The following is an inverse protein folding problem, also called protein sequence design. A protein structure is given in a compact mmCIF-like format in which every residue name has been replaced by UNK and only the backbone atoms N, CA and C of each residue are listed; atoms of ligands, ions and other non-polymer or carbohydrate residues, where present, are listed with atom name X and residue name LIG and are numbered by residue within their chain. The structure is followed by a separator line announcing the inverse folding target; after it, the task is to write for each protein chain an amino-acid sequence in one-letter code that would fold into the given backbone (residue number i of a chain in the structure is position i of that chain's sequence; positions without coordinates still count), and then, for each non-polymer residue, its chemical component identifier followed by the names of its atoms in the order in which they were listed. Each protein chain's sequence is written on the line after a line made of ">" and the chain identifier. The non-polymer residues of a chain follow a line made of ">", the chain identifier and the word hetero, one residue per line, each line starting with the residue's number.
data_IF_623288597291
#
_entry.id   IF_623288597291
#
_cell.length_a   1.000
_cell.length_b   1.000
_cell.length_c   1.000
_cell.angle_alpha   90.00
_cell.angle_beta   90.00
_cell.angle_gamma   90.00
#
_symmetry.space_group_name_H-M   'P 1'
#
loop_
_entity.id
_entity.type
_entity.pdbx_description
1 polymer ?
#
# COMPACT_ATOMS: atom_id res chain seq x y z
N UNK A 1 -14.73 29.68 51.49
CA UNK A 1 -14.80 30.38 50.13
C UNK A 1 -14.12 29.56 48.82
N UNK A 2 -14.96 28.96 48.06
CA UNK A 2 -14.93 28.12 47.19
C UNK A 2 -14.04 28.62 45.84
N UNK A 3 -12.57 27.71 45.44
CA UNK A 3 -12.81 27.57 44.04
C UNK A 3 -13.44 27.87 43.16
N UNK A 4 -13.64 28.59 42.12
CA UNK A 4 -14.79 28.36 40.89
C UNK A 4 -14.29 27.53 39.73
N UNK A 5 -14.99 26.75 39.75
CA UNK A 5 -14.35 25.42 38.67
C UNK A 5 -14.69 26.19 36.75
N UNK A 6 -13.96 25.93 36.09
CA UNK A 6 -14.02 25.63 34.41
C UNK A 6 -14.76 26.43 33.53
N UNK A 7 -14.19 27.08 32.49
CA UNK A 7 -14.44 26.61 31.27
C UNK A 7 -14.25 25.92 30.38
N UNK A 8 -14.45 24.73 29.69
CA UNK A 8 -14.30 23.80 29.00
C UNK A 8 -14.03 24.17 27.70
N UNK A 9 -12.69 23.76 27.30
CA UNK A 9 -12.07 24.12 25.69
C UNK A 9 -13.53 23.47 24.70
N UNK A 10 -13.81 24.01 23.89
CA UNK A 10 -14.16 23.52 22.57
C UNK A 10 -13.75 21.92 21.72
N UNK A 11 -14.32 21.35 21.43
CA UNK A 11 -14.53 19.43 20.96
C UNK A 11 -13.84 19.92 19.47
N UNK A 12 -12.89 20.29 18.72
CA UNK A 12 -12.90 20.21 17.41
C UNK A 12 -11.45 20.70 16.44
N UNK A 13 -10.56 19.80 16.97
CA UNK A 13 -9.22 20.00 16.58
C UNK A 13 -8.25 18.29 17.12
N UNK A 14 -8.48 17.61 16.24
CA UNK A 14 -7.22 16.52 16.42
C UNK A 14 -6.41 16.81 15.37
N UNK A 15 -5.97 17.62 16.04
CA UNK A 15 -3.97 18.09 15.55
C UNK A 15 -3.67 17.30 16.64
N UNK A 16 -2.42 16.57 16.58
CA UNK A 16 -1.46 15.79 17.66
C UNK A 16 -0.74 17.64 18.54
N UNK A 17 -1.28 17.69 19.43
CA UNK A 17 -1.06 18.93 19.70
C UNK A 17 1.05 19.04 20.03
N UNK A 18 1.62 19.81 19.46
CA UNK A 18 3.16 19.93 19.28
C UNK A 18 3.49 20.44 20.70
N UNK A 19 4.50 19.82 21.22
CA UNK A 19 5.03 19.79 22.59
C UNK A 19 5.34 21.40 23.19
N UNK A 20 4.91 22.46 22.16
CA UNK A 20 5.05 23.97 22.58
C UNK A 20 3.74 24.93 22.27
N UNK A 21 2.67 23.86 22.05
CA UNK A 21 1.23 24.50 21.62
C UNK A 21 1.11 25.50 22.57
N UNK A 22 1.26 25.28 24.09
CA UNK A 22 0.70 26.04 24.89
C UNK A 22 1.55 26.98 25.61
N UNK A 23 2.87 27.78 24.61
CA UNK A 23 3.76 28.43 24.88
C UNK A 23 3.26 29.94 24.07
N UNK A 24 3.49 30.78 24.94
CA UNK A 24 3.40 32.19 24.56
C UNK A 24 4.53 32.48 23.24
N UNK A 25 5.15 31.86 22.98
CA UNK A 25 5.69 31.90 21.74
C UNK A 25 5.89 30.57 20.55
N UNK A 26 4.50 30.49 20.58
CA UNK A 26 4.53 29.16 20.24
C UNK A 26 4.81 29.00 18.56
N UNK A 27 4.15 30.07 18.23
CA UNK A 27 3.94 30.25 16.48
C UNK A 27 6.10 30.75 16.17
N UNK A 28 6.39 31.39 16.93
CA UNK A 28 7.82 31.05 16.55
C UNK A 28 8.31 29.85 16.32
N UNK A 29 8.05 29.03 17.65
CA UNK A 29 8.85 27.51 18.16
C UNK A 29 7.91 26.93 16.33
N UNK A 30 7.39 26.85 16.41
CA UNK A 30 6.39 26.22 15.06
C UNK A 30 6.87 26.42 13.71
N UNK A 31 7.37 27.95 13.74
CA UNK A 31 8.52 28.54 12.54
C UNK A 31 9.81 27.77 12.57
N UNK A 32 10.40 28.24 13.69
CA UNK A 32 11.60 27.06 13.72
C UNK A 32 11.52 25.71 12.92
N UNK A 33 10.58 24.86 14.07
CA UNK A 33 10.49 23.97 13.96
C UNK A 33 10.29 23.65 12.23
N UNK A 34 9.64 23.86 11.27
CA UNK A 34 9.18 24.18 9.82
C UNK A 34 10.38 24.53 9.43
N UNK A 35 10.99 25.57 9.83
CA UNK A 35 12.71 25.64 8.81
C UNK A 35 13.72 24.85 9.26
N UNK A 36 13.71 24.46 10.10
CA UNK A 36 14.62 23.14 10.34
C UNK A 36 14.41 21.80 9.63
N UNK A 37 12.91 21.72 10.07
CA UNK A 37 12.54 20.23 9.30
C UNK A 37 12.41 19.68 8.14
N UNK A 38 12.65 20.96 7.18
CA UNK A 38 12.14 21.37 6.25
C UNK A 38 13.49 21.51 5.12
N UNK A 39 14.92 21.33 5.96
CA UNK A 39 16.14 21.68 5.83
C UNK A 39 17.32 20.83 6.14
N UNK A 40 17.16 19.60 5.13
CA UNK A 40 17.65 18.04 5.31
C UNK A 40 18.86 18.04 5.85
N UNK A 41 19.87 18.85 4.89
CA UNK A 41 21.25 19.64 5.52
C UNK A 41 21.21 19.92 6.80
N UNK A 42 20.93 20.48 7.59
CA UNK A 42 20.75 21.68 8.82
C UNK A 42 20.84 23.14 8.02
N UNK A 43 21.44 23.85 9.09
CA UNK A 43 21.49 25.44 8.90
C UNK A 43 22.40 25.53 9.92
N UNK A 44 23.08 26.81 10.24
CA UNK A 44 23.49 27.31 11.01
C UNK A 44 22.54 28.48 11.92
N UNK A 45 23.02 28.14 13.15
CA UNK A 45 22.15 29.38 13.98
C UNK A 45 21.26 30.51 13.37
N UNK A 46 22.92 31.65 13.04
CA UNK A 46 22.96 33.06 12.24
C UNK A 46 21.67 32.67 11.33
N UNK A 47 21.73 31.57 10.27
CA UNK A 47 20.88 31.85 8.84
C UNK A 47 19.83 31.53 9.20
N UNK A 48 19.19 30.87 10.42
CA UNK A 48 18.04 30.13 10.46
C UNK A 48 17.50 31.81 11.57
N UNK A 49 17.90 31.97 12.53
CA UNK A 49 17.32 33.19 12.76
C UNK A 49 17.48 34.02 12.11
N UNK A 50 17.84 34.80 10.89
CA UNK A 50 17.78 35.45 10.34
C UNK A 50 16.50 35.28 9.12
N UNK A 51 16.33 33.79 8.92
CA UNK A 51 15.16 33.81 7.93
C UNK A 51 13.77 33.54 8.67
N UNK A 52 13.62 33.06 9.50
CA UNK A 52 12.81 33.18 10.42
C UNK A 52 12.32 34.15 11.46
N UNK A 53 12.77 35.02 11.47
CA UNK A 53 12.87 36.36 12.44
C UNK A 53 13.31 37.58 11.58
N UNK A 54 13.76 37.48 10.19
CA UNK A 54 13.85 38.57 9.49
C UNK A 54 15.61 38.97 9.80
N UNK A 55 15.84 39.25 8.48
CA UNK A 55 17.70 39.94 8.11
C UNK A 55 18.11 40.58 9.01
N UNK A 56 17.57 41.72 9.56
CA UNK A 56 17.83 42.61 10.10
C UNK A 56 17.84 42.29 11.95
N UNK A 57 17.54 40.74 12.14
CA UNK A 57 17.85 40.13 13.57
C UNK A 57 18.74 40.42 14.08
N UNK A 58 18.73 40.88 15.41
CA UNK A 58 19.60 40.84 16.37
C UNK A 58 19.81 39.47 16.78
N UNK A 59 21.23 39.03 16.59
CA UNK A 59 21.65 37.66 16.63
C UNK A 59 22.14 37.78 18.07
N UNK A 60 22.27 38.74 19.33
CA UNK A 60 22.52 38.85 20.33
C UNK A 60 21.46 38.53 21.22
N UNK A 61 19.80 38.97 20.42
CA UNK A 61 18.71 39.76 21.28
C UNK A 61 17.86 38.33 21.63
N UNK A 62 16.77 38.60 22.07
CA UNK A 62 16.10 37.60 22.50
C UNK A 62 15.12 36.54 21.23
N UNK A 63 15.09 36.56 20.27
CA UNK A 63 15.04 35.62 19.22
C UNK A 63 16.06 34.66 18.92
N UNK A 64 17.19 35.10 18.76
CA UNK A 64 18.50 34.24 18.51
C UNK A 64 18.22 33.07 19.91
N UNK A 65 18.18 34.28 21.26
CA UNK A 65 18.15 32.98 22.54
C UNK A 65 16.61 32.17 22.58
N UNK A 66 15.97 32.50 22.05
CA UNK A 66 14.52 31.74 21.91
C UNK A 66 15.06 30.52 20.77
N UNK A 67 15.46 30.73 19.77
CA UNK A 67 15.99 29.92 18.82
C UNK A 67 16.94 28.97 19.31
N UNK A 68 18.16 29.24 20.13
CA UNK A 68 19.11 28.43 21.26
C UNK A 68 18.13 27.26 22.08
N UNK A 69 17.98 27.79 22.90
CA UNK A 69 17.09 27.47 23.72
C UNK A 69 16.14 26.34 23.29
N UNK A 70 15.19 26.58 21.96
CA UNK A 70 14.44 25.77 21.46
C UNK A 70 15.13 25.02 21.38
N UNK A 71 15.89 24.75 20.27
CA UNK A 71 16.71 23.44 19.84
C UNK A 71 17.84 22.92 20.95
N UNK A 72 17.95 23.50 22.18
CA UNK A 72 18.86 22.86 23.51
C UNK A 72 17.84 22.12 23.95
N UNK A 73 16.53 22.28 23.90
CA UNK A 73 14.92 21.82 25.16
C UNK A 73 14.91 20.61 24.31
N UNK A 74 14.85 20.67 22.88
CA UNK A 74 14.45 19.23 22.36
C UNK A 74 15.10 19.02 21.49
N UNK A 75 16.37 18.31 21.96
CA UNK A 75 17.53 17.43 21.48
C UNK A 75 16.73 16.35 20.92
N UNK A 76 15.32 15.41 21.29
CA UNK A 76 14.85 14.45 20.30
C UNK A 76 14.29 14.82 19.35
N UNK A 77 14.01 16.10 18.96
CA UNK A 77 14.13 16.97 17.64
C UNK A 77 15.20 17.27 16.88
N UNK A 78 16.02 17.89 16.98
CA UNK A 78 17.46 18.62 16.76
C UNK A 78 18.54 18.17 17.08
N UNK A 79 19.75 17.93 16.20
CA UNK A 79 21.05 17.65 16.68
C UNK A 79 21.81 18.96 16.81
N UNK A 80 22.18 19.28 17.98
CA UNK A 80 23.29 20.60 17.39
C UNK A 80 24.85 20.06 17.56
N UNK A 81 25.46 20.45 16.52
CA UNK A 81 27.15 20.62 16.50
C UNK A 81 27.67 21.79 16.10
N UNK A 82 28.61 22.16 16.76
CA UNK A 82 29.25 23.42 16.57
C UNK A 82 30.28 22.54 14.96
N UNK A 83 30.66 23.49 13.78
CA UNK A 83 31.04 23.64 12.61
C UNK A 83 31.05 24.68 11.82
N UNK A 84 32.68 24.88 12.00
CA UNK A 84 33.43 25.91 11.22
C UNK A 84 32.62 27.42 11.96
N UNK A 85 32.91 27.41 13.22
CA UNK A 85 32.62 28.58 14.73
C UNK A 85 30.67 28.80 14.68
N UNK A 86 30.22 28.08 14.16
CA UNK A 86 28.70 28.12 14.37
C UNK A 86 28.70 26.68 15.07
N UNK A 87 27.19 27.26 15.25
CA UNK A 87 26.23 26.37 16.03
C UNK A 87 25.02 25.73 14.94
N UNK A 88 25.80 24.56 13.87
CA UNK A 88 24.60 23.76 13.22
C UNK A 88 23.20 23.14 13.95
N UNK A 89 22.27 22.85 13.54
CA UNK A 89 21.04 22.67 14.01
C UNK A 89 20.69 21.70 12.64
N UNK A 90 20.31 20.31 13.04
CA UNK A 90 20.24 19.05 11.78
C UNK A 90 18.70 18.61 12.56
N UNK A 91 17.53 18.27 11.88
CA UNK A 91 16.41 17.71 12.08
C UNK A 91 16.69 16.27 12.51
N UNK A 92 16.41 15.44 13.78
CA UNK A 92 16.36 14.13 13.68
C UNK A 92 15.41 13.74 13.08
N UNK A 93 15.49 12.34 12.97
CA UNK A 93 14.46 11.46 12.02
C UNK A 93 13.14 11.63 13.15
N UNK A 94 13.12 12.11 13.96
CA UNK A 94 11.36 12.22 14.76
C UNK A 94 11.26 13.33 14.68
N UNK A 95 11.85 14.28 14.18
CA UNK A 95 11.16 16.05 13.54
C UNK A 95 10.97 16.01 12.43
N UNK A 96 11.22 14.87 11.38
CA UNK A 96 10.68 14.22 9.96
C UNK A 96 9.36 13.55 10.10
N UNK A 97 8.72 12.87 11.42
CA UNK A 97 7.30 12.60 11.50
C UNK A 97 6.69 13.59 11.93
N UNK A 98 6.73 14.95 12.67
CA UNK A 98 6.07 15.72 12.81
C UNK A 98 5.67 16.37 11.71
N UNK A 99 6.17 16.45 10.51
CA UNK A 99 5.92 17.19 9.57
C UNK A 99 4.46 16.94 8.41
N UNK A 100 3.60 16.59 8.93
CA UNK A 100 2.28 16.12 8.00
C UNK A 100 2.34 16.41 7.09
N UNK A 101 3.32 17.15 6.29
CA UNK A 101 3.13 16.94 4.56
C UNK A 101 3.48 16.00 4.20
N UNK A 102 4.33 14.88 4.98
CA UNK A 102 5.37 13.76 4.60
C UNK A 102 4.91 12.92 4.95
N UNK A 103 3.72 12.92 5.88
CA UNK A 103 3.29 11.49 6.39
C UNK A 103 1.80 10.63 5.94
N UNK A 104 1.57 9.86 5.38
CA UNK A 104 0.33 9.03 5.64
C UNK A 104 -0.23 9.19 6.98
N UNK A 105 -1.01 9.42 7.65
CA UNK A 105 -1.65 9.07 8.63
C UNK A 105 -2.07 7.60 8.57
N UNK A 106 -1.97 6.62 9.27
CA UNK A 106 -2.11 5.38 9.69
C UNK A 106 -3.64 5.71 10.33
N UNK A 107 -4.46 5.07 9.68
CA UNK A 107 -5.98 5.41 10.15
C UNK A 107 -6.39 4.40 11.08
N UNK A 108 -6.57 4.45 12.52
CA UNK A 108 -6.68 3.35 13.71
C UNK A 108 -8.08 3.16 13.09
N UNK A 109 -7.95 1.69 13.05
CA UNK A 109 -9.53 0.98 12.76
C UNK A 109 -10.02 1.46 14.04
N UNK A 110 -11.10 2.37 14.38
CA UNK A 110 -12.12 3.06 15.18
C UNK A 110 -12.98 3.74 14.90
N UNK A 111 -14.00 3.41 15.17
CA UNK A 111 -15.49 4.48 15.14
C UNK A 111 -16.05 5.67 14.82
N UNK A 112 -16.75 6.49 14.03
CA UNK A 112 -17.02 7.06 13.68
C UNK A 112 -17.67 8.71 14.34
N UNK A 113 -18.12 9.39 13.93
CA UNK A 113 -18.20 10.96 14.09
C UNK A 113 -17.08 11.84 13.99
N UNK A 114 -16.62 12.59 13.25
CA UNK A 114 -15.96 13.73 13.23
C UNK A 114 -16.32 14.69 12.21
N UNK A 115 -16.66 15.93 13.17
CA UNK A 115 -17.54 17.22 12.08
C UNK A 115 -17.08 17.18 10.95
N UNK A 116 -17.51 17.90 10.00
CA UNK A 116 -17.49 18.59 8.49
C UNK A 116 -16.46 19.90 8.78
N UNK A 117 -15.83 20.27 8.18
CA UNK A 117 -14.74 21.41 7.28
C UNK A 117 -14.72 20.87 5.99
N UNK A 118 -15.24 21.40 5.52
CA UNK A 118 -15.23 20.98 3.33
C UNK A 118 -13.86 21.11 2.70
N UNK A 119 -12.68 20.34 2.67
CA UNK A 119 -11.65 20.12 1.97
C UNK A 119 -12.01 18.86 1.13
N UNK A 120 -12.69 18.83 0.23
CA UNK A 120 -13.82 17.80 -0.25
C UNK A 120 -12.73 16.82 -1.36
N UNK A 121 -11.54 16.84 -0.92
CA UNK A 121 -10.51 16.09 -2.22
C UNK A 121 -9.71 15.01 -0.99
N UNK A 122 -9.61 13.75 -1.16
CA UNK A 122 -8.90 12.84 -0.77
C UNK A 122 -7.47 13.32 -1.37
N UNK A 123 -6.38 14.03 -0.16
CA UNK A 123 -5.07 14.57 -1.25
C UNK A 123 -4.40 13.49 -1.98
N UNK A 124 -4.25 12.29 -1.68
CA UNK A 124 -3.89 11.32 -1.74
C UNK A 124 -4.34 10.00 -3.08
N UNK A 125 -3.53 9.90 -3.43
CA UNK A 125 -3.66 8.61 -5.03
C UNK A 125 -4.77 7.84 -4.58
N UNK A 126 -4.15 7.62 -3.55
CA UNK A 126 -5.39 6.11 -2.76
C UNK A 126 -6.59 6.37 -2.77
N UNK A 127 -6.94 7.67 -1.91
CA UNK A 127 -7.91 8.27 -1.80
C UNK A 127 -9.03 8.69 -2.49
N UNK A 128 -8.06 9.04 -3.53
CA UNK A 128 -8.64 9.24 -4.98
C UNK A 128 -9.78 8.18 -5.49
N UNK A 129 -8.50 7.24 -5.86
CA UNK A 129 -9.13 5.99 -6.39
C UNK A 129 -10.03 5.14 -5.42
N UNK A 130 -10.45 5.16 -3.81
CA UNK A 130 -10.96 4.57 -3.19
C UNK A 130 -12.40 5.54 -3.13
N UNK A 131 -12.22 7.13 -3.42
CA UNK A 131 -13.18 7.87 -3.12
C UNK A 131 -14.16 7.60 -4.72
N UNK A 132 -13.38 7.02 -5.83
CA UNK A 132 -13.61 6.68 -7.14
C UNK A 132 -14.75 5.51 -7.43
N UNK A 133 -13.97 4.40 -6.72
CA UNK A 133 -14.71 2.81 -6.38
C UNK A 133 -15.93 3.20 -5.48
N UNK A 134 -15.59 4.08 -4.07
CA UNK A 134 -17.00 3.99 -3.27
C UNK A 134 -18.25 5.11 -4.25
N UNK A 135 -18.65 4.89 -5.39
CA UNK A 135 -19.36 6.29 -6.27
C UNK A 135 -19.46 5.10 -6.88
N UNK A 136 -19.11 4.57 -7.74
CA UNK A 136 -19.64 3.94 -9.61
C UNK A 136 -19.73 2.41 -9.22
N UNK A 137 -20.42 1.98 -9.77
CA UNK A 137 -20.71 0.72 -9.58
C UNK A 137 -20.34 -0.51 -10.58
N UNK A 138 -19.84 0.54 -11.65
CA UNK A 138 -18.87 -0.37 -12.94
C UNK A 138 -17.94 0.78 -13.53
N UNK A 139 -16.73 0.31 -14.19
CA UNK A 139 -15.55 0.97 -14.54
C UNK A 139 -15.88 0.53 -16.22
N UNK A 140 -16.49 1.78 -16.79
CA UNK A 140 -16.99 1.43 -18.31
C UNK A 140 -16.33 1.81 -18.82
N UNK A 141 -15.15 2.76 -18.85
CA UNK A 141 -14.08 3.41 -20.10
C UNK A 141 -12.69 3.33 -20.01
N UNK A 142 -11.94 3.13 -20.82
CA UNK A 142 -10.88 2.99 -21.25
C UNK A 142 -9.85 4.16 -20.50
N UNK A 143 -10.73 5.81 -20.61
CA UNK A 143 -9.92 6.68 -19.62
C UNK A 143 -10.02 6.73 -18.20
N UNK A 144 -11.40 5.93 -17.65
CA UNK A 144 -11.53 5.42 -16.50
C UNK A 144 -9.88 4.39 -15.84
N UNK A 145 -10.41 3.58 -16.74
CA UNK A 145 -8.95 2.53 -16.34
C UNK A 145 -8.22 3.16 -16.64
N UNK A 146 -7.80 3.75 -17.47
CA UNK A 146 -6.16 4.39 -17.02
C UNK A 146 -5.94 5.53 -16.63
N UNK A 147 -7.08 6.59 -15.39
CA UNK A 147 -7.07 7.14 -14.15
C UNK A 147 -6.96 6.18 -13.02
N UNK A 148 -7.15 5.22 -13.03
CA UNK A 148 -6.98 3.99 -11.96
C UNK A 148 -5.50 3.92 -11.77
N UNK A 149 -4.83 3.43 -13.33
CA UNK A 149 -3.61 3.23 -13.21
C UNK A 149 -2.67 4.27 -12.99
N UNK A 150 -3.20 5.89 -13.83
CA UNK A 150 -2.16 6.78 -13.27
C UNK A 150 -2.56 7.07 -11.86
N UNK A 151 -3.33 6.84 -11.08
CA UNK A 151 -3.18 7.06 -9.74
C UNK A 151 -2.42 6.23 -8.59
N UNK A 152 -2.37 4.63 -9.52
CA UNK A 152 -1.35 4.06 -8.72
C UNK A 152 0.58 4.00 -9.33
N UNK A 153 0.56 4.77 -10.45
CA UNK A 153 1.31 5.16 -10.99
C UNK A 153 1.84 6.14 -10.19
N UNK A 154 1.27 7.68 -9.41
CA UNK A 154 1.52 8.67 -8.77
C UNK A 154 1.66 7.99 -7.50
N UNK A 155 0.98 6.46 -6.54
CA UNK A 155 1.48 6.58 -5.43
C UNK A 155 2.35 5.91 -5.68
N UNK A 156 3.17 4.92 -6.09
CA UNK A 156 4.36 4.42 -7.19
C UNK A 156 5.59 5.39 -7.01
N UNK A 157 5.45 6.37 -7.62
CA UNK A 157 6.29 7.76 -7.77
C UNK A 157 6.94 8.00 -6.09
N UNK A 158 5.59 8.33 -5.28
CA UNK A 158 5.93 8.89 -3.91
C UNK A 158 6.37 7.86 -2.75
N UNK A 159 6.40 6.82 -3.44
CA UNK A 159 6.85 5.67 -2.04
C UNK A 159 8.27 5.45 -2.68
N UNK A 160 9.00 5.27 -4.23
CA UNK A 160 9.93 4.35 -4.66
C UNK A 160 11.02 5.43 -4.06
N UNK A 161 10.80 6.41 -3.88
CA UNK A 161 12.73 6.77 -3.28
C UNK A 161 12.35 6.85 -1.50
N UNK A 162 11.43 5.92 -1.01
CA UNK A 162 11.38 5.89 0.06
C UNK A 162 12.07 5.22 1.04
N UNK A 163 12.77 5.41 2.13
CA UNK A 163 13.80 4.55 3.02
C UNK A 163 12.96 4.31 4.66
N UNK A 164 12.79 3.14 4.78
CA UNK A 164 12.51 2.52 6.26
C UNK A 164 14.12 2.85 6.85
N UNK A 165 14.05 4.00 8.01
CA UNK A 165 15.06 4.34 8.59
C UNK A 165 15.01 3.56 9.97
N UNK A 166 16.53 2.92 10.25
CA UNK A 166 16.38 2.43 11.47
C UNK A 166 17.59 3.10 12.27
N UNK A 167 17.81 2.90 13.42
CA UNK A 167 18.82 3.46 14.54
C UNK A 167 19.02 2.41 15.29
N UNK A 168 20.58 2.18 15.18
CA UNK A 168 21.31 1.12 15.81
C UNK A 168 21.11 1.17 17.53
N UNK A 169 20.31 0.31 18.23
CA UNK A 169 20.38 0.78 19.87
C UNK A 169 21.56 -0.46 20.55
N UNK A 170 22.11 -1.34 20.03
CA UNK A 170 22.85 -2.52 20.75
C UNK A 170 23.95 -3.10 19.22
N UNK A 171 25.15 -3.23 19.92
CA UNK A 171 26.20 -3.73 18.88
C UNK A 171 26.96 -3.12 18.17
N UNK A 172 27.66 -3.74 16.99
CA UNK A 172 28.43 -2.86 16.17
C UNK A 172 28.12 -2.72 14.85
N UNK A 173 28.24 -2.10 14.12
CA UNK A 173 27.89 -1.67 12.73
C UNK A 173 27.60 -0.21 12.57
N UNK A 174 27.01 0.23 11.46
CA UNK A 174 26.69 1.60 10.79
C UNK A 174 25.43 2.26 11.91
N UNK A 175 25.51 3.07 12.28
CA UNK A 175 24.69 4.27 13.49
C UNK A 175 23.08 3.80 12.96
N UNK A 176 22.83 4.09 11.37
CA UNK A 176 21.75 3.91 10.60
C UNK A 176 21.62 2.73 9.77
N UNK A 177 20.55 2.57 9.76
CA UNK A 177 20.53 1.06 8.76
C UNK A 177 18.81 1.47 7.94
N UNK A 178 19.41 1.80 6.14
CA UNK A 178 18.82 2.72 5.74
C UNK A 178 18.10 1.42 4.93
N UNK A 179 16.20 0.68 4.80
CA UNK A 179 15.99 -0.41 3.96
C UNK A 179 14.35 0.41 3.17
N UNK A 180 14.76 0.35 1.69
CA UNK A 180 14.01 0.47 0.92
C UNK A 180 12.50 0.40 1.30
N UNK A 181 11.48 1.05 0.94
CA UNK A 181 10.49 0.80 1.33
C UNK A 181 9.72 0.48 0.17
N UNK A 182 9.41 -0.93 0.33
CA UNK A 182 8.91 -2.21 -0.38
C UNK A 182 7.88 -1.98 -0.40
N UNK A 183 6.55 -3.01 -1.17
CA UNK A 183 5.43 -3.40 -1.19
C UNK A 183 5.41 -4.45 -1.80
N UNK A 184 4.06 -4.61 -2.14
CA UNK A 184 3.84 -5.56 -3.09
C UNK A 184 3.82 -5.06 -4.49
N UNK A 185 3.48 -3.99 -4.67
CA UNK A 185 3.38 -3.08 -6.05
C UNK A 185 4.78 -2.64 -7.01
N UNK A 186 5.71 -2.27 -5.29
CA UNK A 186 6.91 -1.68 -5.95
C UNK A 186 8.07 -2.87 -5.90
N UNK A 187 7.78 -4.01 -5.60
CA UNK A 187 9.47 -4.54 -4.94
C UNK A 187 8.60 -6.16 -5.73
N UNK A 188 9.09 -6.59 -6.78
CA UNK A 188 9.58 -7.58 -7.33
C UNK A 188 9.30 -9.10 -6.67
N UNK A 189 10.11 -8.99 -5.39
CA UNK A 189 10.59 -9.87 -4.73
C UNK A 189 9.52 -10.40 -3.79
N UNK A 190 8.53 -8.74 -3.42
CA UNK A 190 6.86 -9.30 -2.86
C UNK A 190 6.30 -9.67 -3.43
N UNK A 191 6.33 -9.53 -4.61
CA UNK A 191 5.28 -10.08 -5.73
C UNK A 191 6.05 -11.74 -5.93
N UNK A 192 6.86 -12.12 -5.74
CA UNK A 192 7.84 -13.45 -6.37
C UNK A 192 6.90 -14.14 -4.92
N UNK A 193 7.55 -13.37 -4.25
CA UNK A 193 7.19 -14.33 -2.65
C UNK A 193 5.71 -14.46 -2.17
N UNK A 194 4.51 -13.46 -2.88
CA UNK A 194 3.31 -14.00 -3.22
C UNK A 194 2.92 -14.95 -4.10
N UNK A 195 3.62 -14.81 -5.23
CA UNK A 195 3.46 -15.86 -6.03
C UNK A 195 3.94 -17.12 -5.34
N UNK A 196 4.97 -17.60 -4.33
CA UNK A 196 5.60 -18.67 -4.41
C UNK A 196 4.88 -19.42 -3.33
N UNK A 197 3.74 -18.40 -2.51
CA UNK A 197 3.29 -18.88 -1.41
C UNK A 197 1.67 -19.32 -1.87
N UNK A 198 1.29 -18.93 -3.45
CA UNK A 198 0.25 -19.29 -3.99
C UNK A 198 0.38 -20.75 -4.37
N UNK A 199 1.93 -20.78 -4.85
CA UNK A 199 2.19 -22.13 -5.00
C UNK A 199 2.44 -23.22 -4.26
N UNK A 200 2.98 -22.65 -3.32
CA UNK A 200 2.84 -23.89 -1.92
C UNK A 200 1.60 -23.96 -1.70
N UNK A 201 0.88 -22.98 -1.30
CA UNK A 201 -0.89 -23.63 -1.44
C UNK A 201 -1.42 -24.40 -1.92
N UNK A 202 -0.99 -24.80 -2.97
CA UNK A 202 -1.20 -25.58 -4.09
C UNK A 202 -0.78 -26.67 -3.59
N UNK A 203 0.67 -26.86 -3.83
CA UNK A 203 1.82 -28.30 -3.57
C UNK A 203 1.44 -28.35 -2.45
N UNK A 204 0.27 -28.07 -1.10
CA UNK A 204 -0.09 -28.94 0.18
C UNK A 204 -1.32 -28.97 -0.12
N UNK A 205 -2.31 -28.89 -1.44
CA UNK A 205 -3.77 -29.18 -1.84
C UNK A 205 -3.42 -30.76 -2.36
N UNK A 206 -2.58 -30.41 -3.46
CA UNK A 206 -1.87 -31.85 -4.36
C UNK A 206 -1.47 -32.96 -3.46
N UNK A 207 -0.67 -32.73 -2.38
CA UNK A 207 -0.43 -33.67 -1.35
C UNK A 207 -1.62 -34.27 -0.53
N UNK A 208 -2.51 -34.05 -0.29
CA UNK A 208 -3.57 -33.41 0.83
C UNK A 208 -5.19 -34.64 -0.15
N UNK A 209 -5.13 -34.29 -0.82
CA UNK A 209 -6.58 -34.13 -1.88
C UNK A 209 -6.59 -34.74 -3.12
N UNK A 210 -7.47 -35.65 -3.10
CA UNK A 210 -8.01 -35.85 -5.03
C UNK A 210 -9.05 -35.52 -5.70
N UNK A 211 -9.95 -34.64 -4.82
CA UNK A 211 -10.84 -34.02 -5.83
C UNK A 211 -10.77 -32.76 -5.45
N UNK A 212 -11.29 -31.94 -6.05
CA UNK A 212 -11.65 -30.36 -6.02
C UNK A 212 -12.96 -30.31 -6.21
N UNK A 213 -13.66 -28.98 -6.25
CA UNK A 213 -14.55 -28.19 -6.90
C UNK A 213 -14.29 -26.25 -7.03
N UNK A 214 -14.22 -25.99 -7.78
CA UNK A 214 -13.72 -24.34 -8.81
C UNK A 214 -15.66 -23.73 -8.45
N UNK A 215 -15.78 -22.78 -7.45
CA UNK A 215 -17.21 -22.15 -7.49
C UNK A 215 -16.26 -20.66 -8.27
N UNK A 216 -17.12 -20.43 -9.31
CA UNK A 216 -17.27 -19.11 -9.80
C UNK A 216 -18.12 -18.42 -8.80
N UNK A 217 -18.00 -17.52 -8.29
CA UNK A 217 -18.87 -16.33 -8.10
C UNK A 217 -18.69 -14.71 -8.56
N UNK A 218 -20.02 -14.37 -9.20
CA UNK A 218 -20.29 -13.08 -9.68
C UNK A 218 -20.96 -12.24 -8.59
N UNK A 219 -20.60 -11.25 -8.80
CA UNK A 219 -21.57 -10.20 -8.53
C UNK A 219 -22.37 -9.44 -9.64
N UNK A 220 -23.64 -9.11 -9.18
CA UNK A 220 -24.74 -8.01 -9.75
C UNK A 220 -24.21 -6.81 -9.45
N UNK A 221 -24.25 -5.89 -10.70
CA UNK A 221 -23.81 -4.51 -9.92
C UNK A 221 -24.77 -3.98 -9.26
N UNK A 222 -26.33 -4.47 -9.85
CA UNK A 222 -28.21 -3.88 -9.81
C UNK A 222 -27.84 -4.07 -7.82
N UNK A 223 -26.82 -5.03 -6.90
CA UNK A 223 -27.72 -5.22 -6.64
C UNK A 223 -26.41 -4.51 -4.68
N UNK A 224 -26.00 -3.51 -5.34
CA UNK A 224 -24.72 -2.99 -4.46
C UNK A 224 -24.74 -1.10 -5.20
N UNK A 225 -24.61 -0.80 -4.25
CA UNK A 225 -23.99 0.94 -4.43
C UNK A 225 -23.08 1.45 -5.14
N UNK A 226 -22.27 0.40 -5.12
CA UNK A 226 -20.66 0.47 -5.67
C UNK A 226 -19.67 -0.52 -5.83
N UNK A 227 -18.14 -0.08 -6.31
CA UNK A 227 -17.83 -1.73 -6.26
C UNK A 227 -16.76 -1.80 -5.16
N UNK A 228 -17.20 -0.95 -4.61
CA UNK A 228 -16.21 -0.63 -3.39
C UNK A 228 -17.24 -1.50 -2.49
N UNK A 229 -18.28 -1.67 -2.13
CA UNK A 229 -19.31 -2.30 -0.94
C UNK A 229 -19.53 -3.54 -1.97
N UNK A 230 -19.80 -4.00 -3.35
CA UNK A 230 -19.68 -5.35 -3.78
C UNK A 230 -18.42 -5.82 -3.42
N UNK A 231 -17.52 -5.74 -3.27
CA UNK A 231 -16.42 -6.06 -3.45
C UNK A 231 -16.08 -6.70 -1.57
N UNK A 232 -16.60 -5.77 -0.49
CA UNK A 232 -16.78 -6.02 0.61
C UNK A 232 -17.48 -6.62 0.96
N UNK A 233 -18.63 -6.76 0.43
CA UNK A 233 -19.91 -8.22 0.81
C UNK A 233 -19.67 -9.12 -0.38
N UNK A 234 -18.65 -9.13 -0.87
CA UNK A 234 -18.71 -10.38 -1.75
C UNK A 234 -17.47 -11.18 -1.23
N UNK A 235 -16.72 -11.03 -0.16
CA UNK A 235 -15.56 -11.54 1.08
C UNK A 235 -16.06 -12.15 2.20
N UNK A 236 -17.43 -11.52 2.41
CA UNK A 236 -18.04 -11.87 3.46
C UNK A 236 -19.17 -12.46 3.41
N UNK A 237 -19.94 -12.71 2.15
CA UNK A 237 -20.48 -13.59 1.74
C UNK A 237 -20.16 -15.16 1.47
N UNK A 238 -18.88 -14.99 0.67
CA UNK A 238 -17.97 -16.29 0.76
C UNK A 238 -17.73 -16.29 2.29
N UNK A 239 -17.39 -16.23 3.38
CA UNK A 239 -17.44 -16.34 4.27
C UNK A 239 -18.60 -16.91 5.28
N UNK A 240 -19.32 -16.48 5.11
CA UNK A 240 -20.88 -17.16 5.34
C UNK A 240 -21.10 -18.11 4.44
N UNK A 241 -21.02 -18.43 3.19
CA UNK A 241 -21.03 -19.52 2.30
C UNK A 241 -20.28 -20.97 3.03
N UNK A 242 -19.01 -20.73 3.05
CA UNK A 242 -18.19 -21.66 4.23
C UNK A 242 -19.14 -22.46 4.98
N UNK A 243 -19.61 -21.16 6.07
CA UNK A 243 -20.86 -21.33 7.32
C UNK A 243 -21.35 -22.25 6.90
N UNK A 244 -22.26 -22.11 5.55
CA UNK A 244 -23.45 -22.93 5.23
C UNK A 244 -23.37 -24.21 4.45
N UNK A 245 -21.92 -24.38 4.21
CA UNK A 245 -21.36 -25.80 3.53
C UNK A 245 -21.38 -26.84 4.60
N UNK A 246 -20.78 -26.56 5.78
CA UNK A 246 -21.17 -26.89 6.90
C UNK A 246 -21.58 -27.62 7.65
N UNK A 247 -23.27 -27.25 6.81
CA UNK A 247 -24.46 -28.59 7.47
C UNK A 247 -24.95 -28.62 6.50
N UNK A 248 -25.26 -30.31 6.24
CA UNK A 248 -26.13 -30.97 5.48
C UNK A 248 -27.31 -30.69 5.89
N UNK A 249 -28.33 -30.36 5.18
CA UNK A 249 -29.84 -30.95 5.90
C UNK A 249 -30.30 -32.68 5.59
N UNK A 250 -30.88 -32.79 6.51
CA UNK A 250 -31.24 -34.49 6.68
C UNK A 250 -32.43 -34.64 5.82
N UNK A 251 -33.73 -33.31 5.86
CA UNK A 251 -34.40 -33.23 4.72
C UNK A 251 -34.30 -33.58 3.44
N UNK A 252 -35.24 -34.71 2.95
CA UNK A 252 -35.31 -35.05 0.91
C UNK A 252 -35.34 -33.60 0.14
N UNK A 253 -35.89 -32.92 0.51
CA UNK A 253 -36.61 -31.60 -0.16
C UNK A 253 -35.19 -30.77 -0.31
N UNK A 254 -34.27 -30.49 0.61
CA UNK A 254 -32.84 -29.87 0.48
C UNK A 254 -31.64 -30.43 -0.45
N UNK A 255 -31.35 -29.91 -0.93
CA UNK A 255 -30.14 -29.92 -1.79
C UNK A 255 -28.92 -30.40 -0.49
N UNK A 256 -28.15 -31.44 -1.20
CA UNK A 256 -26.98 -32.50 0.08
C UNK A 256 -26.09 -31.26 -0.11
N UNK A 257 -25.18 -31.20 1.00
CA UNK A 257 -24.20 -30.25 1.13
C UNK A 257 -23.00 -31.28 2.09
N UNK A 258 -21.45 -30.75 1.55
CA UNK A 258 -20.77 -31.70 2.44
C UNK A 258 -20.84 -31.85 4.26
N UNK A 259 -21.91 -31.09 4.63
CA UNK A 259 -21.65 -31.41 6.24
C UNK A 259 -20.57 -30.73 6.80
N UNK A 260 -19.77 -30.37 6.57
CA UNK A 260 -18.23 -30.02 7.17
C UNK A 260 -17.56 -28.83 6.40
N UNK A 261 -16.73 -27.98 6.90
CA UNK A 261 -16.14 -27.03 5.94
C UNK A 261 -14.97 -27.11 5.31
N UNK A 262 -15.58 -27.13 3.46
CA UNK A 262 -13.87 -28.15 2.84
C UNK A 262 -12.65 -26.84 2.83
N UNK A 263 -11.53 -27.05 3.33
CA UNK A 263 -10.63 -26.79 3.17
C UNK A 263 -10.62 -25.84 1.73
N UNK A 264 -9.98 -24.72 1.54
CA UNK A 264 -10.20 -24.15 0.04
C UNK A 264 -8.98 -23.20 0.19
N UNK A 265 -8.86 -22.69 -0.87
CA UNK A 265 -8.79 -21.36 -1.64
C UNK A 265 -9.32 -20.52 -2.32
N UNK A 266 -9.09 -19.10 -2.57
CA UNK A 266 -10.17 -18.52 -3.24
C UNK A 266 -8.99 -17.48 -3.67
N UNK A 267 -9.26 -16.62 -4.96
CA UNK A 267 -9.08 -15.77 -5.89
C UNK A 267 -9.78 -14.49 -5.90
N UNK A 268 -10.08 -13.37 -5.41
CA UNK A 268 -10.60 -12.50 -5.93
C UNK A 268 -9.85 -12.31 -7.46
N UNK A 269 -10.95 -11.47 -8.04
CA UNK A 269 -10.27 -10.88 -9.25
C UNK A 269 -11.04 -9.93 -10.06
N UNK A 270 -11.09 -9.46 -11.01
CA UNK A 270 -12.38 -7.77 -11.47
C UNK A 270 -12.62 -8.29 -12.97
N UNK A 271 -13.54 -7.89 -13.15
CA UNK A 271 -13.89 -8.35 -14.40
C UNK A 271 -13.92 -6.74 -15.31
N UNK A 272 -13.63 -7.21 -16.61
CA UNK A 272 -13.35 -5.89 -17.81
C UNK A 272 -14.24 -4.48 -16.99
N UNK A 273 -15.23 -4.46 -16.54
CA UNK A 273 -16.71 -3.72 -15.78
C UNK A 273 -15.60 -3.36 -14.45
N UNK A 274 -15.20 -4.18 -14.14
CA UNK A 274 -13.97 -3.52 -13.05
C UNK A 274 -15.01 -4.22 -11.64
N UNK A 275 -16.17 -5.23 -12.03
CA UNK A 275 -16.66 -6.03 -11.01
C UNK A 275 -15.81 -7.06 -10.32
N UNK A 276 -16.41 -6.85 -9.09
CA UNK A 276 -15.37 -8.09 -8.40
C UNK A 276 -16.20 -9.37 -8.77
N UNK A 277 -15.27 -10.38 -9.06
CA UNK A 277 -15.23 -12.01 -8.95
C UNK A 277 -14.37 -12.90 -8.02
N UNK A 278 -14.86 -13.74 -7.90
CA UNK A 278 -14.70 -14.82 -6.97
C UNK A 278 -14.44 -16.25 -7.10
N UNK A 279 -13.35 -16.78 -7.33
CA UNK A 279 -12.83 -17.85 -7.70
C UNK A 279 -12.71 -18.99 -6.39
N UNK A 280 -13.74 -19.46 -5.93
CA UNK A 280 -13.30 -20.49 -4.42
C UNK A 280 -13.01 -21.63 -4.99
N UNK A 281 -11.70 -22.33 -4.89
CA UNK A 281 -11.87 -24.06 -5.07
C UNK A 281 -12.05 -24.60 -3.52
N UNK A 282 -12.69 -25.38 -3.36
CA UNK A 282 -12.84 -26.55 -2.58
C UNK A 282 -12.11 -27.44 -2.68
N UNK A 283 -10.99 -27.94 -1.84
CA UNK A 283 -10.50 -29.07 -1.86
C UNK A 283 -11.15 -30.60 -0.98
N UNK A 284 -10.98 -31.51 -1.18
CA UNK A 284 -11.26 -32.80 -0.44
C UNK A 284 -12.58 -33.41 -0.54
N UNK A 285 -13.60 -32.57 -1.75
CA UNK A 285 -14.97 -32.51 -2.11
C UNK A 285 -15.24 -32.87 -3.67
N UNK A 286 -15.78 -33.92 -4.39
CA UNK A 286 -16.01 -34.49 -5.81
C UNK A 286 -17.43 -33.33 -5.96
N UNK A 287 -18.04 -33.00 -5.58
CA UNK A 287 -19.50 -31.69 -5.10
C UNK A 287 -19.37 -31.34 -4.05
N UNK A 288 -20.08 -29.77 -4.23
CA UNK A 288 -20.07 -29.27 -2.86
C UNK A 288 -21.94 -29.08 -2.76
N UNK A 289 -22.38 -28.86 -3.68
CA UNK A 289 -24.09 -28.93 -4.02
C UNK A 289 -24.21 -28.28 -5.25
N UNK A 290 -25.74 -28.36 -5.76
CA UNK A 290 -26.11 -28.29 -7.10
C UNK A 290 -25.87 -26.50 -7.18
N UNK A 291 -25.71 -26.02 -8.51
CA UNK A 291 -25.57 -24.97 -9.33
C UNK A 291 -26.93 -24.14 -8.70
N UNK A 292 -27.88 -24.93 -8.82
CA UNK A 292 -28.83 -23.84 -8.81
C UNK A 292 -29.37 -23.56 -6.99
N UNK A 293 -28.86 -24.83 -5.93
CA UNK A 293 -28.84 -24.10 -4.79
C UNK A 293 -27.99 -23.29 -4.30
N UNK A 294 -26.60 -23.33 -5.10
CA UNK A 294 -25.55 -22.37 -4.84
C UNK A 294 -26.12 -20.53 -5.15
N UNK A 295 -26.87 -20.79 -6.43
CA UNK A 295 -27.18 -19.51 -7.09
C UNK A 295 -28.46 -19.02 -6.20
N UNK A 296 -29.12 -19.85 -5.35
CA UNK A 296 -30.29 -19.51 -4.52
C UNK A 296 -29.90 -19.20 -3.34
N UNK A 297 -28.64 -19.43 -2.85
CA UNK A 297 -28.00 -18.92 -1.72
C UNK A 297 -27.58 -17.58 -1.67
N UNK A 298 -26.62 -17.29 -2.92
CA UNK A 298 -26.18 -16.28 -3.31
C UNK A 298 -26.92 -14.98 -3.65
N UNK A 299 -28.16 -15.38 -4.16
CA UNK A 299 -29.37 -14.71 -4.35
C UNK A 299 -30.09 -13.58 -3.31
N UNK A 300 -29.86 -14.75 -2.28
CA UNK A 300 -30.81 -14.51 -0.96
C UNK A 300 -29.55 -13.57 -0.07
N UNK A 301 -28.07 -13.51 -0.76
CA UNK A 301 -27.15 -12.86 -0.14
C UNK A 301 -27.12 -11.55 -1.06
N UNK A 302 -28.13 -11.40 -1.72
CA UNK A 302 -28.18 -9.87 -2.17
C UNK A 302 -26.70 -9.23 -3.12
N UNK A 303 -26.23 -10.86 -3.41
CA UNK A 303 -24.91 -10.91 -4.55
C UNK A 303 -25.19 -10.81 -5.43
N UNK A 304 -26.33 -11.71 -5.92
CA UNK A 304 -26.09 -11.78 -7.57
C UNK A 304 -26.33 -13.39 -7.83
N UNK A 305 -27.10 -14.04 -8.83
CA UNK A 305 -27.34 -15.09 -9.27
C UNK A 305 -26.31 -15.95 -10.13
N UNK A 306 -25.33 -15.42 -10.39
CA UNK A 306 -24.06 -15.92 -11.61
C UNK A 306 -23.65 -16.89 -10.82
N UNK A 307 -23.52 -18.05 -10.74
CA UNK A 307 -22.73 -18.75 -10.05
C UNK A 307 -22.20 -19.84 -11.49
N UNK A 308 -20.68 -20.12 -11.67
CA UNK A 308 -20.37 -21.35 -12.50
C UNK A 308 -19.54 -22.68 -11.22
N UNK A 309 -19.87 -23.72 -11.99
CA UNK A 309 -19.31 -24.81 -10.85
C UNK A 309 -18.37 -25.84 -11.70
N UNK A 310 -17.17 -25.96 -11.71
CA UNK A 310 -15.98 -27.11 -12.30
C UNK A 310 -15.85 -28.12 -11.52
N UNK A 311 -15.62 -29.18 -11.78
CA UNK A 311 -14.67 -30.53 -10.80
C UNK A 311 -13.21 -30.13 -11.29
N UNK A 312 -12.76 -30.38 -10.13
CA UNK A 312 -10.86 -30.59 -10.55
C UNK A 312 -10.90 -32.05 -10.13
N UNK A 313 -9.52 -32.65 -10.71
CA UNK A 313 -9.22 -34.15 -10.12
C UNK A 313 -7.44 -33.87 -10.25
N UNK A 314 -6.97 -34.39 -9.15
CA UNK A 314 -5.46 -34.47 -8.86
C UNK A 314 -5.09 -35.30 -9.83
N UNK A 315 -3.87 -35.59 -10.44
CA UNK A 315 -3.34 -36.21 -11.21
C UNK A 315 -1.83 -36.24 -11.03
N UNK A 316 -1.48 -37.40 -10.06
CA UNK A 316 0.00 -37.46 -9.85
C UNK A 316 0.58 -36.10 -9.12
N UNK A 317 -0.18 -35.65 -7.80
CA UNK A 317 0.75 -33.73 -8.00
C UNK A 317 -0.07 -32.62 -8.42
N UNK A 318 -0.93 -32.89 -9.63
CA UNK A 318 -1.16 -31.98 -10.47
C UNK A 318 -2.88 -31.85 -10.63
N UNK A 319 -3.38 -30.47 -10.26
CA UNK A 319 -4.59 -30.46 -10.81
C UNK A 319 -5.40 -30.56 -12.48
N UNK A 320 -6.14 -31.03 -12.73
CA UNK A 320 -6.83 -30.53 -13.63
C UNK A 320 -8.18 -30.35 -13.58
N UNK A 321 -8.78 -29.43 -14.81
CA UNK A 321 -10.21 -29.65 -14.66
C UNK A 321 -10.52 -30.91 -15.19
N UNK A 322 -11.67 -31.05 -14.77
CA UNK A 322 -12.62 -32.59 -14.89
C UNK A 322 -13.73 -32.49 -15.68
N UNK A 323 -13.59 -32.71 -16.98
CA UNK A 323 -14.85 -32.53 -17.88
C UNK A 323 -14.76 -30.84 -18.50
N UNK A 324 -15.75 -30.03 -18.70
CA UNK A 324 -15.55 -29.05 -19.29
C UNK A 324 -14.24 -27.97 -18.34
N UNK A 325 -13.90 -27.16 -18.95
CA UNK A 325 -13.22 -26.11 -18.79
C UNK A 325 -13.53 -24.73 -18.57
N UNK A 326 -13.21 -23.96 -18.02
CA UNK A 326 -13.65 -22.32 -18.60
C UNK A 326 -13.26 -22.28 -20.13
N UNK A 327 -14.00 -21.38 -20.78
CA UNK A 327 -13.76 -21.15 -22.11
C UNK A 327 -12.29 -20.52 -22.52
N UNK A 328 -11.98 -19.48 -21.52
CA UNK A 328 -10.85 -18.38 -21.72
C UNK A 328 -9.69 -19.33 -20.94
N UNK A 329 -9.97 -20.81 -20.50
CA UNK A 329 -8.44 -21.19 -19.90
C UNK A 329 -7.54 -21.35 -20.68
N UNK A 330 -7.98 -21.24 -22.15
CA UNK A 330 -6.67 -21.53 -23.30
C UNK A 330 -5.96 -22.60 -23.21
N UNK A 331 -6.17 -23.65 -22.55
CA UNK A 331 -4.98 -24.82 -22.10
C UNK A 331 -4.28 -24.59 -21.02
N UNK A 332 -4.78 -23.76 -19.88
CA UNK A 332 -3.84 -23.37 -18.84
C UNK A 332 -4.70 -24.73 -17.70
N UNK A 333 -3.85 -24.88 -16.67
CA UNK A 333 -3.71 -25.85 -15.34
C UNK A 333 -4.96 -24.77 -14.46
N UNK A 334 -5.69 -24.96 -14.15
CA UNK A 334 -6.68 -24.54 -13.07
C UNK A 334 -5.61 -23.49 -12.17
N UNK A 335 -4.36 -23.97 -11.80
CA UNK A 335 -3.41 -23.34 -10.52
C UNK A 335 -2.86 -21.80 -11.92
N UNK A 336 -2.97 -22.41 -12.98
CA UNK A 336 -2.12 -21.13 -13.68
C UNK A 336 -3.45 -19.95 -14.63
N UNK A 337 -4.90 -20.95 -14.49
CA UNK A 337 -5.96 -19.73 -14.77
C UNK A 337 -6.19 -19.35 -13.69
N UNK A 338 -6.13 -19.30 -12.39
CA UNK A 338 -6.86 -19.19 -11.12
C UNK A 338 -5.36 -17.57 -10.78
N UNK A 339 -4.27 -17.54 -11.36
CA UNK A 339 -3.18 -16.60 -10.99
C UNK A 339 -3.15 -15.79 -12.20
N UNK A 340 -3.71 -15.42 -13.04
CA UNK A 340 -3.76 -14.31 -14.03
C UNK A 340 -3.18 -12.74 -13.10
N UNK A 341 -4.11 -12.60 -12.02
CA UNK A 341 -3.72 -11.40 -11.53
C UNK A 341 -2.58 -11.47 -10.46
N UNK A 342 -1.96 -12.42 -10.34
CA UNK A 342 -1.12 -12.89 -9.58
C UNK A 342 0.33 -12.54 -10.38
N UNK A 343 0.10 -12.96 -11.75
CA UNK A 343 1.61 -12.91 -12.96
C UNK A 343 1.30 -11.45 -12.96
N UNK A 344 0.32 -10.96 -13.59
CA UNK A 344 0.04 -8.92 -13.69
C UNK A 344 0.75 -8.09 -12.56
N UNK A 345 0.51 -8.70 -11.11
CA UNK A 345 1.02 -8.42 -9.94
C UNK A 345 2.63 -8.13 -10.69
N UNK A 346 3.45 -9.04 -11.02
CA UNK A 346 4.94 -9.18 -11.32
C UNK A 346 5.18 -8.32 -11.94
N UNK A 347 4.27 -8.19 -12.93
CA UNK A 347 4.64 -6.99 -14.15
C UNK A 347 4.82 -5.90 -13.81
N UNK A 348 3.53 -5.48 -12.94
CA UNK A 348 3.30 -3.89 -12.09
C UNK A 348 4.57 -3.49 -11.11
N UNK A 349 5.25 -4.86 -11.00
CA UNK A 349 6.16 -4.75 -9.78
C UNK A 349 7.89 -4.25 -10.11
N UNK A 350 7.44 -4.91 -11.53
CA UNK A 350 9.03 -4.87 -12.41
C UNK A 350 8.94 -3.29 -13.08
N UNK A 351 7.86 -2.72 -13.31
CA UNK A 351 7.55 -1.66 -13.89
C UNK A 351 8.26 -0.42 -12.80
N UNK A 352 9.05 0.34 -13.78
CA UNK A 352 9.20 2.14 -13.13
C UNK A 352 7.39 2.91 -12.76
N UNK A 353 7.78 4.31 -12.37
CA UNK A 353 6.76 4.61 -12.14
C UNK A 353 6.23 5.61 -13.41
N UNK A 354 7.48 5.83 -14.35
CA UNK A 354 7.05 6.02 -15.82
C UNK A 354 6.76 5.66 -16.88
N UNK A 355 7.19 4.22 -16.71
CA UNK A 355 6.53 2.74 -17.42
C UNK A 355 5.24 2.99 -17.23
N UNK A 356 4.43 2.90 -15.74
CA UNK A 356 3.46 3.11 -15.53
C UNK A 356 2.31 4.38 -16.05
N UNK A 357 2.93 5.35 -15.65
CA UNK A 357 2.84 6.62 -16.84
C UNK A 357 2.04 6.36 -18.18
N UNK A 358 3.28 5.66 -18.76
CA UNK A 358 3.05 5.55 -20.32
C UNK A 358 2.41 4.49 -21.06
N UNK A 359 2.26 3.40 -19.64
CA UNK A 359 0.58 2.41 -19.74
C UNK A 359 -0.20 3.13 -19.29
N UNK A 360 -0.69 3.96 -18.87
CA UNK A 360 -1.78 4.53 -18.56
C UNK A 360 -2.25 5.66 -19.97
N UNK A 361 -1.38 6.24 -20.61
CA UNK A 361 -1.61 7.49 -21.19
C UNK A 361 -1.34 6.36 -22.78
N UNK A 362 -1.12 5.44 -22.98
CA UNK A 362 -1.51 4.49 -24.05
C UNK A 362 -2.55 3.77 -24.39
N UNK A 363 -3.47 3.73 -22.62
CA UNK A 363 -4.31 3.09 -22.60
C UNK A 363 -5.31 4.14 -23.19
N UNK A 364 -5.53 5.61 -22.54
CA UNK A 364 -6.37 6.95 -22.62
C UNK A 364 -5.94 7.06 -24.36
N UNK A 365 -5.25 6.64 -25.14
CA UNK A 365 -4.85 7.34 -26.93
C UNK A 365 -6.21 5.98 -27.26
N UNK A 366 -6.45 4.78 -26.92
CA UNK A 366 -6.81 3.83 -27.18
C UNK A 366 -5.94 2.79 -27.85
N UNK A 367 -4.95 2.70 -27.91
CA UNK A 367 -3.41 1.76 -28.33
C UNK A 367 -3.07 1.64 -26.82
N UNK A 368 -3.76 0.63 -26.30
CA UNK A 368 -3.43 -0.58 -25.03
C UNK A 368 -2.24 -1.17 -25.77
N UNK A 369 -1.12 -1.63 -25.46
CA UNK A 369 -0.65 -2.68 -25.31
C UNK A 369 -1.02 -3.90 -25.01
N UNK A 370 -1.80 -4.91 -25.70
CA UNK A 370 -2.73 -6.25 -25.34
C UNK A 370 -2.03 -6.68 -24.27
N UNK A 371 -0.65 -7.02 -23.57
CA UNK A 371 0.22 -7.39 -23.00
C UNK A 371 -0.20 -6.70 -21.11
N UNK A 372 -0.51 -5.30 -21.49
CA UNK A 372 -0.74 -4.63 -20.45
C UNK A 372 -2.12 -4.10 -20.10
N UNK A 373 -3.25 -4.60 -21.06
CA UNK A 373 -4.50 -3.93 -20.92
C UNK A 373 -4.98 -4.59 -19.78
N UNK A 374 -4.49 -5.84 -19.02
CA UNK A 374 -4.96 -5.81 -17.29
C UNK A 374 -4.78 -5.25 -16.11
N UNK A 375 -3.74 -4.50 -16.85
CA UNK A 375 -3.04 -3.65 -15.10
C UNK A 375 -3.87 -2.97 -14.65
N UNK A 376 -4.74 -1.92 -15.26
CA UNK A 376 -5.30 -1.40 -14.23
C UNK A 376 -6.25 -1.88 -13.67
N UNK A 377 -6.73 -3.44 -13.52
CA UNK A 377 -7.31 -4.11 -12.43
C UNK A 377 -6.59 -4.46 -11.51
N UNK A 378 -5.00 -4.37 -11.20
CA UNK A 378 -3.94 -4.43 -10.27
C UNK A 378 -4.30 -3.19 -9.40
N UNK A 379 -4.40 -2.16 -9.97
CA UNK A 379 -4.80 -0.50 -9.26
C UNK A 379 -6.36 -0.78 -8.68
N UNK A 380 -6.89 -2.02 -8.93
CA UNK A 380 -8.19 -2.27 -7.76
C UNK A 380 -7.81 -2.55 -6.51
N UNK A 381 -6.62 -3.89 -6.58
CA UNK A 381 -6.42 -4.34 -5.65
C UNK A 381 -5.58 -3.53 -4.64
N UNK A 382 -4.84 -2.45 -5.13
CA UNK A 382 -3.98 -1.41 -4.43
C UNK A 382 -5.12 -0.77 -3.69
N UNK A 383 -6.01 0.09 -4.45
CA UNK A 383 -7.07 0.85 -3.68
C UNK A 383 -7.67 0.80 -2.70
N UNK A 384 -8.64 -0.76 -3.18
CA UNK A 384 -9.42 -1.41 -2.03
C UNK A 384 -8.69 -2.13 -0.99
N UNK A 385 -7.32 -2.25 -1.46
CA UNK A 385 -6.42 -2.63 -0.11
C UNK A 385 -6.57 -4.12 -0.34
N UNK A 386 -7.21 -5.07 -1.33
CA UNK A 386 -7.69 -6.36 -0.96
C UNK A 386 -6.83 -7.37 -1.17
N UNK A 387 -6.38 -8.99 -0.95
CA UNK A 387 -5.58 -9.64 -1.09
C UNK A 387 -6.04 -9.58 -2.39
N UNK A 388 -4.75 -10.37 -3.51
CA UNK A 388 -4.90 -11.99 -4.54
C UNK A 388 -5.64 -12.90 -4.15
N UNK A 389 -5.38 -13.69 -3.29
CA UNK A 389 -5.91 -14.54 -2.66
C UNK A 389 -5.41 -15.09 -1.27
N UNK A 390 -6.16 -16.49 -0.84
CA UNK A 390 -6.40 -16.49 0.85
C UNK A 390 -7.33 -17.90 0.58
N UNK A 391 -7.15 -18.36 1.62
CA UNK A 391 -8.28 -19.92 2.47
C UNK A 391 -7.96 -20.00 3.83
N UNK A 392 -7.82 -21.31 3.68
CA UNK A 392 -7.70 -22.32 4.82
C UNK A 392 -6.58 -22.57 5.36
N UNK A 393 -6.36 -21.91 6.48
CA UNK A 393 -4.99 -21.62 7.20
C UNK A 393 -4.06 -23.10 7.09
N UNK A 394 -4.49 -24.38 6.98
CA UNK A 394 -4.19 -25.69 6.47
C UNK A 394 -3.20 -25.35 5.16
N UNK A 395 -3.77 -24.49 4.71
CA UNK A 395 -2.93 -24.51 3.23
C UNK A 395 -1.97 -23.42 3.21
N UNK A 396 -2.80 -21.87 3.75
CA UNK A 396 -1.79 -20.93 3.36
C UNK A 396 -1.25 -20.05 4.59
N UNK A 397 -1.14 -21.31 5.78
CA UNK A 397 0.07 -20.63 6.75
C UNK A 397 1.35 -21.69 6.75
N UNK A 398 2.24 -21.14 7.18
CA UNK A 398 3.65 -21.70 7.00
C UNK A 398 3.96 -22.55 8.75
N UNK A 399 3.75 -24.14 8.88
CA UNK A 399 3.78 -24.56 10.25
C UNK A 399 4.95 -23.69 10.96
N UNK A 400 5.79 -23.18 10.61
CA UNK A 400 7.22 -22.82 11.55
C UNK A 400 7.19 -21.77 12.78
N UNK A 401 6.25 -21.52 13.19
CA UNK A 401 6.18 -20.57 14.22
C UNK A 401 6.50 -21.13 15.94
N UNK A 402 6.80 -22.85 16.07
CA UNK A 402 7.55 -23.17 16.97
C UNK A 402 9.04 -23.03 16.74
N UNK A 403 9.56 -22.59 18.07
CA UNK A 403 10.92 -22.55 18.33
C UNK A 403 11.63 -21.10 17.45
N UNK A 404 10.67 -19.91 17.53
CA UNK A 404 11.96 -18.70 17.72
C UNK A 404 12.79 -18.74 18.93
N UNK A 405 14.01 -18.24 19.46
CA UNK A 405 14.87 -17.79 20.19
C UNK A 405 14.07 -16.35 20.16
N UNK A 406 14.34 -16.14 21.30
CA UNK A 406 13.62 -14.09 21.71
C UNK A 406 14.91 -13.30 20.66
N UNK A 407 14.05 -12.73 19.89
CA UNK A 407 14.62 -11.55 19.22
C UNK A 407 15.09 -10.57 19.65
N UNK A 408 16.34 -10.57 19.92
CA UNK A 408 16.60 -9.03 20.50
C UNK A 408 17.55 -8.04 19.68
N UNK A 409 16.22 -6.97 19.70
CA UNK A 409 16.46 -6.09 18.59
C UNK A 409 17.88 -5.13 18.65
N UNK A 410 18.73 -5.50 17.67
CA UNK A 410 20.06 -4.75 17.40
C UNK A 410 19.42 -2.96 16.77
N UNK A 411 18.66 -3.22 16.11
CA UNK A 411 17.93 -1.74 15.43
C UNK A 411 16.75 -1.23 15.76
N UNK A 412 16.01 -0.24 15.61
CA UNK A 412 14.91 0.43 15.78
C UNK A 412 14.51 1.37 14.93
N UNK A 413 13.22 0.54 14.73
CA UNK A 413 12.20 1.54 13.63
C UNK A 413 12.41 2.95 14.14
N UNK A 414 13.10 4.23 13.02
CA UNK A 414 12.82 5.39 13.35
C UNK A 414 12.33 6.35 12.79
N UNK A 415 12.49 5.83 11.52
CA UNK A 415 11.05 6.21 10.89
C UNK A 415 11.28 6.28 9.10
N UNK A 416 10.24 6.29 8.32
CA UNK A 416 10.40 6.68 6.86
C UNK A 416 10.54 8.13 6.39
N UNK A 417 11.08 8.22 5.11
CA UNK A 417 11.42 9.71 4.36
C UNK A 417 12.05 9.30 2.66
N UNK A 418 11.70 9.96 1.96
CA UNK A 418 12.58 9.69 0.74
C UNK A 418 14.14 10.34 1.11
N UNK A 419 15.27 9.99 0.00
CA UNK A 419 16.13 9.84 0.13
C UNK A 419 16.88 11.57 0.63
N UNK A 420 16.58 12.49 -0.39
CA UNK A 420 16.87 13.44 0.02
C UNK A 420 16.15 14.56 1.51
N UNK A 421 15.30 13.71 1.77
CA UNK A 421 14.54 14.43 3.03
C UNK A 421 15.27 13.73 4.46
N UNK A 422 15.99 13.09 4.33
CA UNK A 422 17.22 12.35 5.20
C UNK A 422 18.02 13.26 5.82
N UNK A 423 18.10 13.78 6.84
CA UNK A 423 18.92 14.14 7.64
C UNK A 423 20.37 13.82 7.19
N UNK A 424 21.47 15.36 6.84
CA UNK A 424 22.50 14.44 6.07
C UNK A 424 23.52 13.98 6.59
N UNK A 425 23.24 14.23 8.36
CA UNK A 425 24.14 13.26 8.93
C UNK A 425 23.81 12.25 9.36
N UNK A 426 22.15 11.79 8.59
CA UNK A 426 21.84 10.18 9.05
C UNK A 426 22.39 9.67 7.61
N UNK A 427 22.30 10.21 6.79
CA UNK A 427 22.61 9.75 4.83
C UNK A 427 24.06 9.38 5.09
N UNK A 428 25.10 10.49 5.78
CA UNK A 428 26.58 10.32 5.89
C UNK A 428 27.03 8.87 6.88
N UNK A 429 25.90 8.39 8.09
CA UNK A 429 26.30 7.54 9.19
C UNK A 429 25.67 6.55 8.76
N UNK A 430 24.68 6.39 7.56
CA UNK A 430 23.76 5.33 7.52
C UNK A 430 24.71 4.64 6.12
N UNK A 431 24.33 2.59 6.63
CA UNK A 431 24.25 1.92 5.43
C UNK A 431 22.93 1.36 4.71
N UNK A 432 23.00 2.22 3.23
CA UNK A 432 21.43 1.47 2.93
C UNK A 432 21.67 0.80 1.91
N UNK A 433 21.14 -0.71 2.51
CA UNK A 433 21.03 -1.49 1.47
C UNK A 433 19.41 -2.07 0.46
N UNK A 434 20.86 -1.72 -0.41
CA UNK A 434 20.28 -1.97 -2.15
C UNK A 434 19.86 -3.19 -2.33
N UNK A 435 19.40 -3.77 -3.02
CA UNK A 435 19.05 -5.24 -4.02
C UNK A 435 20.35 -5.25 -5.05
N UNK A 436 21.12 -6.37 -5.21
CA UNK A 436 21.73 -7.33 -6.11
C UNK A 436 21.38 -6.65 -7.95
N UNK A 437 20.29 -5.92 -8.22
CA UNK A 437 19.46 -5.79 -9.60
C UNK A 437 19.29 -4.02 -9.69
N UNK A 438 19.79 -3.42 -9.13
CA UNK A 438 19.86 -2.12 -9.31
C UNK A 438 21.20 -2.38 -9.32
N UNK A 439 21.88 -2.62 -10.31
CA UNK A 439 23.33 -2.35 -11.22
C UNK A 439 23.07 -0.96 -12.11
N UNK A 440 23.78 0.00 -11.24
CA UNK A 440 23.79 1.18 -12.15
C UNK A 440 23.23 2.55 -11.69
N UNK A 441 22.48 2.65 -10.62
CA UNK A 441 21.86 3.96 -9.77
C UNK A 441 22.51 3.87 -8.40
N UNK A 442 23.00 5.11 -8.53
CA UNK A 442 23.46 5.66 -7.15
C UNK A 442 22.43 6.06 -6.32
N UNK A 443 22.36 6.35 -5.01
CA UNK A 443 20.85 6.83 -4.65
C UNK A 443 20.73 8.40 -5.19
N UNK A 444 19.90 8.80 -5.49
CA UNK A 444 19.74 9.79 -6.52
C UNK A 444 20.23 11.26 -6.44
N UNK A 445 21.32 11.17 -6.81
CA UNK A 445 22.50 12.17 -6.65
C UNK A 445 22.24 13.48 -6.63
N UNK A 446 23.06 14.17 -6.31
CA UNK A 446 24.33 15.69 -6.55
C UNK A 446 24.07 15.12 -7.83
N UNK A 447 23.76 16.68 -8.44
CA UNK A 447 24.06 16.82 -9.81
C UNK A 447 23.01 17.46 -11.14
N UNK A 448 22.24 18.29 -10.80
CA UNK A 448 22.16 19.51 -12.04
C UNK A 448 22.43 20.53 -11.28
N UNK A 449 23.14 21.86 -12.07
CA UNK A 449 24.06 23.03 -12.00
C UNK A 449 23.26 23.25 -12.80
N UNK A 450 22.18 24.33 -12.98
CA UNK A 450 22.63 25.50 -14.09
C UNK A 450 22.88 25.03 -15.83
N UNK A 451 21.70 24.89 -16.37
CA UNK A 451 21.95 24.65 -17.89
C UNK A 451 22.22 25.84 -18.53
N UNK A 452 23.03 26.92 -18.79
CA UNK A 452 23.52 27.72 -18.85
C UNK A 452 23.03 27.52 -21.00
N UNK A 453 22.01 28.61 -21.03
CA UNK A 453 21.70 28.69 -22.41
C UNK A 453 22.33 29.23 -23.85
N UNK A 454 23.27 28.24 -24.17
CA UNK A 454 24.34 29.12 -25.29
C UNK A 454 23.35 28.35 -26.73
N UNK A 455 22.67 29.49 -27.38
CA UNK A 455 22.05 29.09 -28.52
C UNK A 455 23.84 29.32 -29.61
N UNK A 456 23.76 28.13 -30.44
CA UNK A 456 24.60 27.72 -31.29
C UNK A 456 23.79 28.08 -32.54
N UNK A 457 23.84 28.85 -32.99
CA UNK A 457 23.37 28.54 -34.59
C UNK A 457 24.22 27.94 -35.68
N UNK A 458 23.87 26.77 -36.23
CA UNK A 458 24.77 26.65 -37.53
C UNK A 458 23.90 26.91 -38.63
N UNK A 459 24.46 27.58 -39.85
CA UNK A 459 24.18 27.88 -41.05
C UNK A 459 25.01 26.77 -41.90
N UNK A 460 24.24 26.55 -42.71
CA UNK A 460 24.57 25.29 -43.95
C UNK A 460 25.61 26.65 -45.07
N UNK A 461 26.20 25.72 -45.57
CA UNK A 461 26.88 26.36 -46.92
C UNK A 461 26.36 25.37 -48.19
N UNK A 462 25.81 25.25 -48.82
CA UNK A 462 25.80 24.96 -50.34
C UNK A 462 26.65 25.39 -51.14
N UNK A 463 27.64 24.90 -52.05
CA UNK A 463 28.25 24.98 -53.03
C UNK A 463 29.73 25.40 -52.45
#
# INVERSE_FOLDING_TARGET
>A
MTPSACQIASPGDTACPLPWDCDRRADAKADLFRFVAGTPEGANLPYIVRTVFGRDTDLAGADAQLARRFFADHPELFETTRRDGYLWVDPTPVALHLNRRKQRAKNEDGDGFGADVPDDRPDWAKDRARAALSKWSTVGSDSTRADFLQELATERESIDDVWNVFERVRGSGPEYLCVPYRTRFNSTDRARGLRASWERAWDRASERYDDAVVVTLTTDPGMHESIASATDALIENKNRLAGWLAYNPKSPDRPSRPGYRPPNLYVLEFTDSGLPHLHVVFFGVPWVTTQAALSTYWERREQGRVVDVRRLSNRRGRWRWSGDRPDDAAGQTPRDYLSKSIRALSTVADMTPGDLFDAAAARRSGDPIDALADLWKIALYWATGKRFFDGSGELTKDDNDADSVPHVPRYRFVGAAQYNDLPGYVRSRAAFLTRRDFRDRPPPSMGTGTRNKNVSTTADPVA
#
